data_IF_459775053757
#
_entry.id   IF_459775053757
#
_cell.length_a   1.000
_cell.length_b   1.000
_cell.length_c   1.000
_cell.angle_alpha   90.00
_cell.angle_beta   90.00
_cell.angle_gamma   90.00
#
_symmetry.space_group_name_H-M   'P 1'
#
loop_
_entity.id
_entity.type
_entity.pdbx_description
1 polymer ?
#
# COMPACT_ATOMS: atom_id res chain seq x y z
N UNK A 1 16.84 29.13 20.97
CA UNK A 1 16.05 28.89 19.88
C UNK A 1 16.87 28.73 18.47
N UNK A 2 17.10 27.80 17.41
CA UNK A 2 16.97 28.41 16.18
C UNK A 2 15.66 27.70 15.47
N UNK A 3 14.59 28.13 14.77
CA UNK A 3 14.09 27.64 13.70
C UNK A 3 14.54 27.68 12.02
N UNK A 4 14.86 26.36 11.71
CA UNK A 4 15.24 26.21 10.38
C UNK A 4 15.27 24.76 9.78
N UNK A 5 14.21 24.70 9.28
CA UNK A 5 13.30 23.73 8.50
C UNK A 5 13.26 24.35 7.06
N UNK A 6 14.31 24.04 5.99
CA UNK A 6 13.63 24.87 4.91
C UNK A 6 14.59 24.02 4.16
N UNK A 7 14.24 22.41 3.96
CA UNK A 7 15.32 21.87 3.38
C UNK A 7 14.25 20.36 2.66
N UNK A 8 13.04 20.90 1.74
CA UNK A 8 12.52 19.90 1.47
C UNK A 8 12.03 20.59 -0.08
N UNK A 9 13.16 21.04 -0.89
CA UNK A 9 13.42 21.52 -2.41
C UNK A 9 13.66 19.70 -3.12
N UNK A 10 11.55 19.74 -3.90
CA UNK A 10 11.27 18.97 -4.35
C UNK A 10 12.37 18.44 -5.68
N UNK A 11 13.17 17.75 -5.40
CA UNK A 11 13.83 17.74 -6.91
C UNK A 11 13.53 17.00 -7.37
N UNK A 12 12.89 18.09 -8.75
CA UNK A 12 11.97 17.54 -9.95
C UNK A 12 13.06 16.89 -10.80
N UNK A 13 12.96 15.52 -11.27
CA UNK A 13 13.83 14.56 -11.90
C UNK A 13 13.54 15.33 -13.47
N UNK A 14 13.77 15.83 -13.95
CA UNK A 14 13.96 15.67 -15.56
C UNK A 14 14.85 14.84 -16.02
N UNK A 15 14.27 14.03 -16.51
CA UNK A 15 14.25 13.37 -17.98
C UNK A 15 15.84 13.38 -18.64
N UNK A 16 16.46 12.57 -18.27
CA UNK A 16 17.52 12.29 -19.76
C UNK A 16 16.98 10.90 -19.88
N UNK A 17 16.66 11.05 -21.77
CA UNK A 17 16.70 9.85 -22.63
C UNK A 17 17.35 8.81 -22.55
N UNK A 18 16.27 7.56 -22.43
CA UNK A 18 17.48 6.04 -23.51
C UNK A 18 15.62 5.98 -24.22
N UNK A 19 15.91 6.02 -25.87
CA UNK A 19 14.85 5.28 -26.67
C UNK A 19 15.61 4.04 -26.13
N UNK A 20 15.24 3.00 -25.71
CA UNK A 20 15.47 1.68 -26.42
C UNK A 20 14.27 0.83 -25.57
N UNK A 21 13.68 0.00 -26.79
CA UNK A 21 12.90 -1.09 -27.62
C UNK A 21 11.38 -0.41 -27.02
N UNK A 22 10.27 -0.67 -27.77
CA UNK A 22 9.04 -0.78 -27.42
C UNK A 22 8.83 -2.19 -26.94
N UNK A 23 9.83 -2.91 -25.89
CA UNK A 23 9.37 -3.80 -24.90
C UNK A 23 8.74 -2.85 -24.05
N UNK A 24 7.21 -2.98 -24.34
CA UNK A 24 5.89 -2.74 -23.01
C UNK A 24 6.79 -3.74 -22.32
N UNK A 25 7.29 -4.26 -21.25
CA UNK A 25 7.59 -5.14 -20.01
C UNK A 25 6.05 -4.80 -19.40
N UNK A 26 5.33 -5.84 -19.57
CA UNK A 26 4.38 -5.43 -19.07
C UNK A 26 4.16 -5.46 -17.70
N UNK A 27 4.28 -4.51 -17.10
CA UNK A 27 4.03 -4.08 -15.53
C UNK A 27 3.16 -5.30 -15.31
N UNK A 28 4.64 -5.79 -14.43
CA UNK A 28 3.24 -7.20 -13.66
C UNK A 28 2.26 -6.63 -12.76
N UNK A 29 1.27 -6.99 -13.10
CA UNK A 29 0.10 -6.25 -11.75
C UNK A 29 0.39 -6.93 -10.62
N UNK A 30 1.20 -6.31 -9.73
CA UNK A 30 1.28 -6.84 -8.18
C UNK A 30 0.41 -7.39 -7.86
N UNK A 31 1.14 -8.88 -7.30
CA UNK A 31 -0.30 -9.81 -7.28
C UNK A 31 0.12 -9.52 -5.77
N UNK A 32 -1.10 -9.16 -5.76
CA UNK A 32 -1.63 -8.87 -3.78
C UNK A 32 -2.15 -10.57 -3.59
N UNK A 33 -1.06 -11.26 -2.83
CA UNK A 33 -1.76 -12.76 -2.14
C UNK A 33 -2.42 -12.07 -1.12
N UNK A 34 -3.99 -12.67 -0.96
CA UNK A 34 -4.53 -12.43 0.12
C UNK A 34 -4.59 -14.09 1.21
N UNK A 35 -4.68 -14.25 2.50
CA UNK A 35 -4.49 -14.85 3.01
C UNK A 35 -5.57 -16.01 2.45
N UNK A 36 -4.87 -17.58 3.07
CA UNK A 36 -5.76 -18.54 2.15
C UNK A 36 -7.04 -18.71 2.67
N UNK A 37 -7.58 -18.52 4.01
CA UNK A 37 -9.34 -17.98 4.56
C UNK A 37 -9.33 -16.97 3.98
N UNK A 38 -9.20 -15.61 3.43
CA UNK A 38 -10.22 -15.04 2.85
C UNK A 38 -10.20 -15.29 1.77
N UNK A 39 -9.18 -15.94 0.80
CA UNK A 39 -9.22 -16.38 -0.25
C UNK A 39 -10.46 -16.98 -0.64
N UNK A 40 -11.01 -18.47 0.41
CA UNK A 40 -11.65 -19.57 0.60
C UNK A 40 -13.14 -18.52 0.64
N UNK A 41 -12.80 -17.64 1.29
CA UNK A 41 -14.38 -16.51 1.45
C UNK A 41 -14.81 -15.96 0.42
N UNK A 42 -14.04 -15.76 -0.29
CA UNK A 42 -14.40 -14.41 -1.47
C UNK A 42 -13.96 -15.40 -2.86
N UNK A 43 -13.65 -16.58 -3.38
CA UNK A 43 -13.24 -17.21 -4.18
C UNK A 43 -14.31 -17.65 -5.40
N UNK A 44 -15.75 -17.71 -4.23
CA UNK A 44 -17.20 -17.86 -5.62
C UNK A 44 -17.74 -16.63 -5.65
N UNK A 45 -17.72 -15.76 -5.17
CA UNK A 45 -18.32 -14.57 -5.42
C UNK A 45 -17.47 -13.50 -6.69
N UNK A 46 -19.05 -12.73 -7.27
CA UNK A 46 -18.23 -11.44 -8.24
C UNK A 46 -17.34 -10.42 -7.49
N UNK A 47 -16.56 -9.87 -8.25
CA UNK A 47 -15.54 -9.07 -7.43
C UNK A 47 -15.71 -7.73 -6.89
N UNK A 48 -16.98 -7.43 -7.07
CA UNK A 48 -17.56 -6.30 -6.32
C UNK A 48 -18.04 -6.85 -4.99
N UNK A 49 -18.86 -8.12 -5.22
CA UNK A 49 -19.29 -8.99 -3.89
C UNK A 49 -18.43 -9.12 -2.73
N UNK A 50 -17.08 -9.73 -3.59
CA UNK A 50 -15.63 -9.82 -3.07
C UNK A 50 -15.04 -9.27 -2.31
N UNK A 51 -15.21 -7.53 -2.77
CA UNK A 51 -14.97 -6.22 -1.99
C UNK A 51 -15.62 -5.53 -0.85
N UNK A 52 -17.15 -6.30 -1.08
CA UNK A 52 -17.81 -5.50 -0.27
C UNK A 52 -17.61 -6.70 0.68
N UNK A 53 -17.84 -7.88 0.96
CA UNK A 53 -17.36 -8.85 1.70
C UNK A 53 -15.96 -8.80 2.66
N UNK A 54 -15.21 -8.10 2.05
CA UNK A 54 -13.87 -7.47 2.53
C UNK A 54 -13.56 -6.37 3.55
N UNK A 55 -14.12 -5.30 2.82
CA UNK A 55 -14.58 -4.30 3.58
C UNK A 55 -15.56 -4.60 4.65
N UNK A 56 -16.70 -5.15 4.99
CA UNK A 56 -17.10 -5.26 5.73
C UNK A 56 -16.75 -6.25 6.84
N UNK A 57 -16.06 -6.66 6.73
CA UNK A 57 -15.07 -7.83 7.62
C UNK A 57 -13.90 -7.07 7.97
N UNK A 58 -13.50 -5.99 7.57
CA UNK A 58 -12.00 -5.60 7.67
C UNK A 58 -12.18 -4.29 7.32
N UNK A 59 -12.77 -3.83 6.81
CA UNK A 59 -12.74 -2.38 6.55
C UNK A 59 -13.61 -0.95 7.47
N UNK A 60 -14.21 -1.94 8.61
CA UNK A 60 -14.13 -1.12 9.75
C UNK A 60 -13.12 -0.47 10.45
N UNK A 61 -11.83 -0.96 10.42
CA UNK A 61 -10.64 -0.37 10.85
C UNK A 61 -9.95 0.54 10.49
N UNK A 62 -10.45 1.80 11.06
CA UNK A 62 -9.59 3.04 10.92
C UNK A 62 -8.51 2.85 11.62
N UNK A 63 -7.22 2.70 11.96
CA UNK A 63 -5.75 2.88 12.45
C UNK A 63 -6.24 4.15 12.77
N UNK A 64 -6.31 4.17 14.13
CA UNK A 64 -6.13 5.60 15.17
C UNK A 64 -4.83 6.05 14.95
N UNK A 65 -4.40 7.11 15.72
CA UNK A 65 -2.86 7.48 15.85
C UNK A 65 -2.54 6.85 17.18
N UNK A 66 -3.14 6.33 18.54
CA UNK A 66 -3.24 5.46 19.01
C UNK A 66 -2.19 4.33 18.64
N UNK A 67 -3.63 3.84 18.02
CA UNK A 67 -3.16 2.00 17.39
C UNK A 67 -2.18 2.08 16.30
N UNK A 68 -1.38 3.02 15.94
CA UNK A 68 -0.36 3.14 15.08
C UNK A 68 0.69 3.46 16.12
N UNK A 69 0.93 4.28 17.13
CA UNK A 69 1.85 4.27 18.04
C UNK A 69 2.48 3.02 18.27
N UNK A 70 1.16 2.07 19.16
CA UNK A 70 1.10 0.78 19.73
C UNK A 70 1.97 -0.01 18.92
N UNK A 71 1.28 0.13 17.21
CA UNK A 71 2.29 -0.66 16.35
C UNK A 71 3.36 -0.74 16.32
N UNK A 72 4.01 0.65 16.62
CA UNK A 72 5.45 1.42 16.44
C UNK A 72 6.08 0.59 17.19
N UNK A 73 5.70 0.63 19.09
CA UNK A 73 6.16 0.93 20.27
C UNK A 73 6.82 -0.97 20.05
N UNK A 74 5.57 -1.94 19.85
CA UNK A 74 6.04 -3.39 19.40
C UNK A 74 6.85 -3.66 18.07
N UNK A 75 6.73 -3.22 17.28
CA UNK A 75 8.30 -3.64 16.77
C UNK A 75 9.22 -3.07 16.93
N UNK A 76 9.83 -2.12 18.23
CA UNK A 76 10.41 -1.18 18.99
C UNK A 76 11.27 -2.47 19.89
N UNK A 77 10.48 -3.21 20.31
CA UNK A 77 10.63 -4.24 21.43
C UNK A 77 10.66 -5.72 21.02
N UNK A 78 10.89 -5.85 19.91
CA UNK A 78 11.03 -7.06 19.29
C UNK A 78 13.00 -7.04 18.44
#
# INVERSE_FOLDING_TARGET
EPTSSADYEWTARTEDSLDDDDTSIPKTIPNICLPAEILRGVKDLAPEDALNKLLSSHGAYIPTAADREKALQLEQEE
#
